data_IF_926875493360
#
_entry.id   IF_926875493360
#
_cell.length_a   1.000
_cell.length_b   1.000
_cell.length_c   1.000
_cell.angle_alpha   90.00
_cell.angle_beta   90.00
_cell.angle_gamma   90.00
#
_symmetry.space_group_name_H-M   'P 1'
#
loop_
_entity.id
_entity.type
_entity.pdbx_description
1 polymer ?
#
# COMPACT_ATOMS: atom_id res chain seq x y z
N UNK A 1 -19.02 3.65 -14.22
CA UNK A 1 -19.83 3.45 -13.41
C UNK A 1 -21.32 3.56 -13.94
N UNK A 2 -22.11 2.50 -13.38
CA UNK A 2 -23.28 2.56 -13.49
C UNK A 2 -24.08 3.88 -13.00
N UNK A 3 -24.40 4.35 -13.73
CA UNK A 3 -25.53 5.90 -13.84
C UNK A 3 -26.58 6.43 -12.24
N UNK A 4 -27.34 5.28 -12.56
CA UNK A 4 -28.45 4.67 -11.91
C UNK A 4 -27.69 4.30 -10.64
N UNK A 5 -27.13 3.67 -10.49
CA UNK A 5 -26.77 3.09 -8.85
C UNK A 5 -25.85 3.97 -8.59
N UNK A 6 -25.18 4.73 -8.59
CA UNK A 6 -24.33 6.18 -7.65
C UNK A 6 -25.29 7.03 -7.75
N UNK A 7 -26.09 7.29 -8.32
CA UNK A 7 -27.68 8.31 -8.20
C UNK A 7 -28.28 7.67 -7.29
N UNK A 8 -28.18 6.66 -7.25
CA UNK A 8 -29.25 5.76 -5.77
C UNK A 8 -28.63 6.10 -4.26
N UNK A 9 -27.49 5.45 -4.69
CA UNK A 9 -26.40 5.83 -3.51
C UNK A 9 -26.26 7.14 -2.79
N UNK A 10 -26.36 7.71 -4.16
CA UNK A 10 -26.37 9.63 -4.13
C UNK A 10 -27.59 10.01 -3.17
N UNK A 11 -28.68 9.16 -3.28
CA UNK A 11 -29.99 9.40 -2.67
C UNK A 11 -30.80 10.41 -4.00
N UNK A 12 -30.51 10.29 -4.98
CA UNK A 12 -30.89 11.50 -5.73
C UNK A 12 -32.68 10.96 -6.11
N UNK A 13 -33.46 11.32 -5.83
CA UNK A 13 -34.75 10.57 -6.05
C UNK A 13 -35.65 10.69 -7.60
N UNK A 14 -34.92 11.37 -8.43
CA UNK A 14 -34.89 11.61 -9.56
C UNK A 14 -33.49 10.99 -10.55
N UNK A 15 -33.16 9.89 -10.73
CA UNK A 15 -31.71 10.02 -11.43
C UNK A 15 -31.67 10.13 -12.90
N UNK A 16 -32.59 10.23 -13.53
CA UNK A 16 -32.47 10.55 -14.72
C UNK A 16 -32.01 12.47 -14.90
N UNK A 17 -33.12 13.19 -13.81
CA UNK A 17 -32.89 14.64 -14.01
C UNK A 17 -31.74 14.70 -13.55
N UNK A 18 -31.04 13.81 -11.85
CA UNK A 18 -29.12 14.09 -11.57
C UNK A 18 -28.09 14.04 -12.88
N UNK A 19 -28.84 13.31 -13.36
CA UNK A 19 -27.55 12.86 -14.52
C UNK A 19 -27.87 13.64 -15.89
N UNK A 20 -29.08 14.20 -15.69
CA UNK A 20 -28.91 15.87 -16.88
C UNK A 20 -28.73 16.43 -16.73
N UNK A 21 -28.40 16.88 -15.35
CA UNK A 21 -28.12 18.41 -15.09
C UNK A 21 -26.66 18.45 -14.44
N UNK A 22 -26.13 17.05 -13.69
CA UNK A 22 -24.78 17.32 -13.28
C UNK A 22 -23.58 16.64 -14.19
N UNK A 23 -24.13 15.68 -15.20
CA UNK A 23 -23.03 15.11 -16.01
C UNK A 23 -23.11 16.10 -17.21
N UNK A 24 -21.34 16.03 -17.67
CA UNK A 24 -20.93 16.52 -18.76
C UNK A 24 -21.22 15.87 -20.03
N UNK A 25 -20.34 14.57 -19.62
CA UNK A 25 -20.06 13.64 -20.51
C UNK A 25 -20.76 13.05 -21.32
N UNK A 26 -21.22 13.15 -22.81
CA UNK A 26 -22.20 11.98 -23.37
C UNK A 26 -22.73 10.88 -22.81
N UNK A 27 -24.00 10.82 -22.07
CA UNK A 27 -23.75 9.11 -21.27
C UNK A 27 -23.93 8.49 -22.32
N UNK A 28 -23.14 7.11 -22.33
CA UNK A 28 -23.09 6.40 -23.01
C UNK A 28 -23.96 5.26 -22.55
N UNK A 29 -25.34 4.75 -23.31
CA UNK A 29 -26.09 3.68 -23.45
C UNK A 29 -25.62 2.50 -23.75
N UNK A 30 -25.73 1.40 -22.92
CA UNK A 30 -24.90 0.21 -23.26
C UNK A 30 -25.92 -0.79 -23.07
N UNK A 31 -25.85 -1.65 -24.18
CA UNK A 31 -27.17 -2.66 -23.66
C UNK A 31 -26.18 -4.06 -23.07
N UNK A 32 -26.86 -3.96 -21.64
CA UNK A 32 -26.48 -5.36 -20.57
C UNK A 32 -27.68 -6.11 -20.21
N UNK A 33 -27.42 -7.01 -20.79
CA UNK A 33 -28.25 -8.48 -19.99
C UNK A 33 -28.57 -8.58 -18.42
N UNK A 34 -29.94 -8.36 -17.85
CA UNK A 34 -30.13 -8.05 -16.50
C UNK A 34 -31.27 -9.59 -16.05
N UNK A 35 -31.39 -9.50 -15.18
CA UNK A 35 -32.72 -10.57 -14.77
C UNK A 35 -33.63 -10.38 -15.26
N UNK A 36 -34.11 -8.99 -15.76
CA UNK A 36 -35.37 -8.34 -16.57
C UNK A 36 -34.74 -8.21 -18.08
N UNK A 37 -34.05 -9.09 -18.95
CA UNK A 37 -33.80 -8.92 -20.11
C UNK A 37 -32.76 -7.84 -20.23
N UNK A 38 -32.40 -7.74 -21.68
CA UNK A 38 -31.48 -6.80 -22.33
C UNK A 38 -32.06 -5.10 -22.30
N UNK A 39 -31.46 -4.56 -21.10
CA UNK A 39 -31.70 -3.34 -21.01
C UNK A 39 -30.24 -2.31 -21.01
N UNK A 40 -30.99 -0.85 -21.58
CA UNK A 40 -30.03 -0.10 -21.77
C UNK A 40 -29.82 1.25 -20.52
N UNK A 41 -28.42 0.55 -20.20
CA UNK A 41 -28.13 1.40 -19.15
C UNK A 41 -26.56 2.93 -19.44
N UNK A 42 -27.26 3.90 -18.40
CA UNK A 42 -25.84 4.51 -18.83
C UNK A 42 -25.02 4.28 -18.19
N UNK A 43 -23.92 4.73 -18.33
CA UNK A 43 -22.55 4.65 -18.08
C UNK A 43 -21.88 5.93 -18.38
N UNK A 44 -21.55 6.27 -16.94
CA UNK A 44 -20.93 7.88 -16.60
C UNK A 44 -19.34 7.58 -16.42
N UNK A 45 -18.59 8.35 -16.76
CA UNK A 45 -17.36 8.78 -16.36
C UNK A 45 -17.27 9.21 -14.89
N UNK A 46 -15.57 8.95 -14.49
CA UNK A 46 -15.57 9.31 -13.21
C UNK A 46 -15.42 10.63 -13.20
N UNK A 47 -15.33 11.63 -14.03
CA UNK A 47 -15.58 13.34 -13.36
C UNK A 47 -17.25 13.54 -13.51
N UNK A 48 -17.29 12.54 -13.96
CA UNK A 48 -19.67 12.85 -13.60
C UNK A 48 -19.68 12.49 -12.54
N UNK A 49 -18.94 11.17 -12.37
CA UNK A 49 -19.41 10.63 -11.09
C UNK A 49 -18.96 11.60 -9.62
N UNK A 50 -17.49 12.30 -10.12
CA UNK A 50 -17.41 13.06 -8.84
C UNK A 50 -18.11 14.46 -8.92
N UNK A 51 -19.05 14.86 -9.90
CA UNK A 51 -19.58 16.39 -10.32
C UNK A 51 -20.95 15.67 -9.11
N UNK A 52 -21.44 14.62 -9.70
CA UNK A 52 -22.90 13.89 -8.80
C UNK A 52 -22.38 13.93 -7.47
N UNK A 53 -21.14 13.57 -6.57
CA UNK A 53 -21.05 13.72 -5.08
C UNK A 53 -20.71 15.13 -4.82
N UNK A 54 -20.53 15.80 -5.24
CA UNK A 54 -20.22 17.50 -4.82
C UNK A 54 -20.95 17.76 -5.35
N UNK A 55 -22.89 17.50 -5.74
CA UNK A 55 -23.55 17.74 -6.06
C UNK A 55 -24.53 17.30 -5.07
N UNK A 56 -24.27 16.39 -4.31
CA UNK A 56 -25.20 15.29 -3.31
C UNK A 56 -25.21 16.26 -1.79
N UNK A 57 -26.16 16.24 -1.68
CA UNK A 57 -26.90 17.12 -0.01
C UNK A 57 -26.70 15.87 1.25
N UNK A 58 -26.07 14.85 0.63
CA UNK A 58 -25.77 13.79 1.53
C UNK A 58 -24.81 14.12 2.46
N UNK A 59 -24.66 14.09 3.89
CA UNK A 59 -23.62 14.39 5.02
C UNK A 59 -22.41 13.91 4.70
N UNK A 60 -21.98 12.40 3.79
CA UNK A 60 -21.43 11.54 3.41
C UNK A 60 -20.89 12.33 2.25
N UNK A 61 -21.69 12.54 1.34
CA UNK A 61 -20.84 13.15 0.37
C UNK A 61 -20.43 14.79 0.12
N UNK A 62 -20.64 15.79 1.31
CA UNK A 62 -20.53 16.68 1.98
C UNK A 62 -18.90 16.89 2.58
N UNK A 63 -18.96 15.37 3.41
CA UNK A 63 -17.92 15.16 4.19
C UNK A 63 -16.39 15.43 2.77
N UNK A 64 -16.67 14.70 2.10
CA UNK A 64 -15.57 13.73 0.82
C UNK A 64 -15.43 15.31 0.23
N UNK A 65 -16.60 16.11 -0.19
CA UNK A 65 -16.27 17.38 -0.92
C UNK A 65 -15.48 18.13 0.02
N UNK A 66 -15.97 18.48 1.22
CA UNK A 66 -15.12 19.51 1.77
C UNK A 66 -13.41 18.93 2.02
N UNK A 67 -13.68 17.39 2.20
CA UNK A 67 -11.91 16.79 2.04
C UNK A 67 -10.75 17.38 0.91
N UNK A 68 -11.61 17.02 -0.46
CA UNK A 68 -11.38 17.69 -1.82
C UNK A 68 -10.97 19.07 -1.99
N UNK A 69 -11.62 19.59 -1.12
CA UNK A 69 -11.67 21.27 -1.80
C UNK A 69 -11.14 22.03 -0.61
N UNK A 70 -10.79 21.72 0.18
CA UNK A 70 -10.12 22.66 1.43
C UNK A 70 -8.94 21.57 1.98
N UNK A 71 -8.96 20.53 1.77
CA UNK A 71 -7.28 19.86 1.81
C UNK A 71 -7.08 19.07 0.63
N UNK A 72 -7.20 18.54 -0.32
CA UNK A 72 -6.76 17.73 -1.34
C UNK A 72 -6.23 18.72 -2.28
N UNK A 73 -7.26 19.11 -3.18
CA UNK A 73 -6.97 20.21 -4.03
C UNK A 73 -5.99 21.32 -3.83
N UNK A 74 -5.85 22.25 -2.37
CA UNK A 74 -5.46 23.02 -2.05
C UNK A 74 -4.03 22.60 -1.89
N UNK A 75 -3.49 21.87 -1.36
CA UNK A 75 -2.59 20.73 -1.06
C UNK A 75 -1.87 20.14 -2.53
N UNK A 76 -2.63 19.68 -3.30
CA UNK A 76 -2.12 19.40 -4.80
C UNK A 76 -1.31 20.52 -5.43
N UNK A 77 -2.06 21.77 -5.40
CA UNK A 77 -1.98 23.06 -6.18
C UNK A 77 -0.50 23.66 -5.09
N UNK A 78 -0.14 23.77 -4.24
CA UNK A 78 0.98 24.45 -3.44
C UNK A 78 2.21 23.49 -3.64
N UNK A 79 2.08 21.94 -3.79
CA UNK A 79 3.28 21.55 -3.19
C UNK A 79 3.52 20.16 -4.87
N UNK A 80 2.31 20.31 -5.83
CA UNK A 80 2.26 19.35 -6.00
C UNK A 80 2.32 17.81 -5.87
N UNK A 81 1.77 17.58 -5.00
CA UNK A 81 1.42 16.26 -4.50
C UNK A 81 0.25 16.12 -3.13
N UNK A 82 -0.18 14.95 -2.83
CA UNK A 82 -1.00 14.65 -1.88
C UNK A 82 -0.45 13.35 -1.44
N UNK A 83 -0.64 12.80 0.07
CA UNK A 83 -0.47 12.02 0.90
C UNK A 83 -0.88 11.84 1.40
N UNK A 84 -1.87 10.82 1.93
CA UNK A 84 -2.75 10.34 2.60
C UNK A 84 -1.80 10.11 4.06
N UNK A 85 -2.13 10.44 5.27
CA UNK A 85 -1.93 10.24 6.35
C UNK A 85 -1.94 8.86 6.75
N UNK A 86 -0.97 8.12 7.04
CA UNK A 86 -0.76 6.80 7.18
C UNK A 86 -1.03 6.05 5.98
N UNK A 87 -0.81 6.43 4.44
CA UNK A 87 -0.16 5.59 3.48
C UNK A 87 1.50 5.90 3.55
N UNK A 88 1.74 4.93 3.62
CA UNK A 88 3.56 4.66 3.47
C UNK A 88 3.78 5.19 1.80
N UNK A 89 5.06 6.09 1.32
CA UNK A 89 5.17 6.25 0.28
C UNK A 89 5.25 4.65 -0.38
N UNK A 90 4.11 4.26 -1.44
CA UNK A 90 4.62 3.51 -2.55
C UNK A 90 6.18 3.88 -3.22
N UNK A 91 6.83 2.77 -3.36
CA UNK A 91 8.01 2.85 -3.74
C UNK A 91 7.75 2.70 -5.47
N UNK A 92 8.70 3.65 -6.32
CA UNK A 92 8.47 3.45 -7.55
C UNK A 92 8.09 2.26 -8.45
N UNK A 93 7.57 1.85 -9.27
CA UNK A 93 7.56 0.31 -9.52
C UNK A 93 8.97 -0.58 -9.94
N UNK A 94 9.76 0.41 -10.78
CA UNK A 94 11.13 -0.25 -11.23
C UNK A 94 11.89 -0.39 -9.68
N UNK A 95 11.98 0.30 -8.87
CA UNK A 95 12.59 0.53 -7.59
C UNK A 95 11.55 -0.71 -6.59
N UNK A 96 10.61 -1.06 -6.83
CA UNK A 96 10.19 -1.97 -6.14
C UNK A 96 10.81 -3.21 -6.68
N UNK A 97 10.66 -3.55 -8.07
CA UNK A 97 11.26 -4.73 -8.62
C UNK A 97 12.71 -5.28 -8.52
N UNK A 98 13.20 -4.57 -8.32
CA UNK A 98 14.93 -4.10 -8.28
C UNK A 98 14.79 -4.91 -6.19
N UNK A 99 14.12 -3.80 -5.59
CA UNK A 99 14.06 -4.88 -3.83
C UNK A 99 13.72 -6.03 -3.81
N UNK A 100 12.25 -6.25 -4.22
CA UNK A 100 12.12 -7.61 -4.50
C UNK A 100 13.13 -8.45 -4.98
N UNK A 101 13.86 -8.72 -6.32
CA UNK A 101 14.97 -9.29 -6.06
C UNK A 101 15.93 -9.43 -5.79
N UNK A 102 16.50 -8.21 -5.02
CA UNK A 102 17.53 -8.17 -3.91
C UNK A 102 17.19 -9.28 -2.72
N UNK A 103 16.38 -8.81 -2.40
CA UNK A 103 15.59 -9.91 -1.03
C UNK A 103 15.69 -10.72 -1.34
N UNK A 104 15.24 -11.60 -2.59
CA UNK A 104 14.81 -13.24 -3.35
C UNK A 104 16.56 -13.56 -3.22
N UNK A 105 17.23 -12.47 -3.89
CA UNK A 105 18.82 -12.88 -3.74
C UNK A 105 19.18 -13.38 -2.42
N UNK A 106 19.12 -12.32 -1.44
CA UNK A 106 19.58 -12.99 -0.08
C UNK A 106 18.86 -13.65 0.65
N UNK A 107 17.85 -14.05 0.46
CA UNK A 107 17.13 -15.30 1.26
C UNK A 107 17.48 -16.86 0.59
N UNK A 108 18.22 -16.46 -0.74
CA UNK A 108 18.81 -17.56 -1.16
C UNK A 108 20.16 -18.00 -0.97
N UNK A 109 21.12 -16.76 -0.49
CA UNK A 109 22.22 -16.38 -0.30
C UNK A 109 22.66 -16.97 1.25
N UNK A 110 21.25 -17.00 2.19
CA UNK A 110 21.35 -17.18 3.46
C UNK A 110 21.02 -18.45 3.79
N UNK A 111 20.68 -19.67 2.49
CA UNK A 111 20.75 -20.92 2.81
C UNK A 111 22.07 -21.62 2.20
N UNK A 112 23.12 -20.52 1.69
CA UNK A 112 24.49 -21.31 1.43
C UNK A 112 25.17 -22.26 2.95
N UNK A 113 25.16 -23.22 2.62
CA UNK A 113 26.22 -23.83 3.63
C UNK A 113 27.45 -22.77 4.17
N UNK A 114 27.70 -22.84 5.93
CA UNK A 114 28.74 -21.77 6.44
C UNK A 114 28.01 -20.21 6.47
N UNK A 115 26.83 -20.35 5.56
CA UNK A 115 26.57 -18.82 6.13
C UNK A 115 25.84 -18.35 6.95
N UNK A 116 25.63 -17.21 7.71
CA UNK A 116 25.51 -16.67 8.86
C UNK A 116 24.50 -15.89 8.35
N UNK A 117 23.31 -16.26 8.56
CA UNK A 117 21.67 -15.47 8.44
C UNK A 117 21.91 -13.77 8.04
N UNK A 118 22.88 -13.38 9.56
CA UNK A 118 22.82 -11.72 10.03
C UNK A 118 23.47 -11.43 8.87
N UNK A 119 24.91 -12.09 8.54
CA UNK A 119 25.62 -11.46 7.53
C UNK A 119 24.87 -11.52 6.07
N UNK A 120 24.45 -12.38 5.97
CA UNK A 120 22.95 -12.50 4.31
C UNK A 120 21.85 -11.48 4.44
N UNK A 121 22.04 -10.93 5.33
CA UNK A 121 20.30 -9.99 5.65
C UNK A 121 21.16 -8.65 5.45
N UNK A 122 22.53 -8.59 6.08
CA UNK A 122 23.21 -7.11 6.30
C UNK A 122 23.81 -6.84 4.72
N UNK A 123 24.23 -7.55 4.31
CA UNK A 123 25.10 -7.61 2.58
C UNK A 123 23.73 -7.34 1.77
N UNK A 124 22.69 -7.91 1.82
CA UNK A 124 21.30 -7.81 0.74
C UNK A 124 20.45 -6.43 0.86
N UNK A 125 20.42 -5.91 2.16
CA UNK A 125 20.22 -4.38 3.03
C UNK A 125 21.36 -3.60 2.07
N UNK A 126 22.96 -3.40 2.47
CA UNK A 126 23.66 -3.15 1.59
C UNK A 126 23.65 -2.80 0.28
N UNK A 127 23.12 -4.02 -0.60
CA UNK A 127 22.72 -4.26 -2.19
C UNK A 127 21.69 -3.37 -2.31
N UNK A 128 20.33 -3.46 -1.18
CA UNK A 128 19.88 -2.67 -1.30
C UNK A 128 19.81 -1.12 -1.42
N UNK A 129 20.79 -0.74 -0.80
CA UNK A 129 21.27 0.83 -0.60
C UNK A 129 21.53 1.16 -1.94
N UNK A 130 22.72 0.35 -2.23
CA UNK A 130 23.26 0.99 -3.40
C UNK A 130 22.92 1.01 -4.52
N UNK A 131 21.89 0.20 -4.93
CA UNK A 131 21.12 0.11 -6.36
C UNK A 131 19.93 0.91 -5.89
N UNK A 132 19.57 1.35 -4.91
CA UNK A 132 17.57 2.19 -4.81
C UNK A 132 17.91 3.63 -4.25
N UNK A 133 19.07 3.65 -3.41
CA UNK A 133 19.28 4.62 -2.66
C UNK A 133 18.50 5.42 -1.47
N UNK A 134 17.52 4.32 -0.81
CA UNK A 134 17.17 4.08 -0.02
C UNK A 134 17.46 4.02 1.53
N UNK A 135 17.20 4.95 2.15
CA UNK A 135 18.15 5.24 3.34
C UNK A 135 17.63 3.93 4.48
N UNK A 136 18.82 3.26 4.48
CA UNK A 136 18.94 1.87 5.65
C UNK A 136 19.67 2.30 6.84
N UNK A 137 19.85 3.34 7.09
CA UNK A 137 20.36 3.93 8.28
C UNK A 137 19.39 4.07 9.41
N UNK A 138 18.38 3.96 8.97
CA UNK A 138 17.26 4.08 10.16
C UNK A 138 17.26 2.88 10.64
N UNK A 139 16.81 1.74 9.40
CA UNK A 139 16.55 0.28 9.84
C UNK A 139 17.98 -0.53 10.54
N UNK A 140 19.06 -0.05 10.06
CA UNK A 140 20.12 -0.35 10.63
C UNK A 140 20.76 -0.20 12.57
N UNK A 141 20.14 1.39 12.36
CA UNK A 141 20.41 1.47 13.75
C UNK A 141 19.18 1.38 14.52
N UNK A 142 17.89 0.83 14.15
CA UNK A 142 16.77 0.01 15.04
C UNK A 142 16.88 -1.50 14.82
N UNK A 143 17.98 -2.17 14.10
CA UNK A 143 19.04 -3.34 14.20
C UNK A 143 19.41 -4.13 15.41
N UNK A 144 19.05 -4.63 16.74
CA UNK A 144 19.99 -4.50 17.61
C UNK A 144 21.53 -4.63 17.38
N UNK A 145 22.02 -4.51 17.65
CA UNK A 145 23.97 -4.67 17.39
C UNK A 145 23.76 -6.03 17.69
N UNK A 146 24.42 -6.95 16.98
CA UNK A 146 24.79 -8.39 17.24
C UNK A 146 25.67 -8.80 18.29
N UNK A 147 25.25 -8.84 19.81
CA UNK A 147 26.01 -8.78 20.91
C UNK A 147 26.30 -9.87 21.12
N UNK A 148 25.83 -10.83 20.45
CA UNK A 148 26.59 -12.00 20.50
C UNK A 148 27.05 -13.18 19.53
N UNK A 149 28.11 -13.15 19.20
CA UNK A 149 28.99 -14.45 18.57
C UNK A 149 28.31 -15.58 18.84
N UNK A 150 27.20 -16.23 18.43
CA UNK A 150 27.05 -17.72 18.89
C UNK A 150 28.66 -18.69 19.04
N UNK A 151 30.00 -18.35 18.53
CA UNK A 151 31.07 -18.98 18.57
C UNK A 151 31.13 -18.62 19.48
N UNK A 152 31.28 -17.92 20.50
CA UNK A 152 32.48 -17.66 21.65
C UNK A 152 31.45 -18.17 22.91
N UNK A 153 30.19 -19.02 23.13
CA UNK A 153 29.81 -19.14 24.29
C UNK A 153 30.16 -21.14 23.96
N UNK A 154 30.98 -21.07 25.56
CA UNK A 154 31.66 -22.45 25.65
C UNK A 154 29.89 -23.25 25.85
N UNK A 155 30.13 -24.51 26.10
CA UNK A 155 28.74 -25.70 26.62
C UNK A 155 28.68 -25.10 27.88
N UNK A 156 29.16 -24.31 28.38
CA UNK A 156 29.05 -24.45 29.91
C UNK A 156 28.56 -22.98 30.35
N UNK A 157 28.97 -22.23 29.48
CA UNK A 157 28.05 -20.95 29.49
C UNK A 157 26.53 -20.54 28.44
N UNK A 158 26.56 -22.04 27.39
CA UNK A 158 25.44 -21.81 27.06
C UNK A 158 24.38 -22.59 28.17
N UNK A 159 24.83 -23.82 29.13
CA UNK A 159 24.04 -24.36 29.85
C UNK A 159 23.82 -23.36 31.07
N UNK A 160 24.39 -22.32 31.17
CA UNK A 160 23.82 -21.36 32.83
C UNK A 160 22.90 -20.12 32.20
N UNK A 161 23.14 -19.73 30.76
CA UNK A 161 22.05 -19.09 30.07
C UNK A 161 20.52 -19.86 30.06
N UNK A 162 20.60 -21.62 29.38
CA UNK A 162 19.53 -22.34 29.17
C UNK A 162 18.74 -23.11 30.53
N UNK A 163 19.69 -22.66 31.12
CA UNK A 163 19.15 -23.35 32.84
C UNK A 163 19.32 -24.84 33.22
N UNK A 164 20.26 -25.47 31.94
CA UNK A 164 20.81 -26.67 31.97
C UNK A 164 22.20 -26.59 31.96
N UNK A 165 22.60 -27.92 32.80
CA UNK A 165 24.04 -28.10 32.80
C UNK A 165 24.74 -28.41 31.30
N UNK A 166 26.06 -28.18 31.72
CA UNK A 166 27.03 -28.23 30.82
C UNK A 166 26.85 -29.65 29.59
N UNK A 167 26.71 -30.32 30.51
CA UNK A 167 26.67 -32.21 29.69
C UNK A 167 25.11 -32.42 29.30
N UNK A 168 24.18 -31.64 29.40
CA UNK A 168 22.79 -31.25 28.20
C UNK A 168 22.79 -30.84 27.27
N UNK A 169 23.61 -29.74 27.28
CA UNK A 169 23.89 -28.46 25.85
C UNK A 169 25.06 -29.55 24.98
N UNK A 170 25.82 -30.64 25.42
CA UNK A 170 26.81 -31.08 24.54
C UNK A 170 26.41 -32.61 23.93
N UNK A 171 25.27 -32.95 24.47
CA UNK A 171 24.22 -34.11 24.23
C UNK A 171 23.51 -33.41 22.59
#
# INVERSE_FOLDING_TARGET
FVGKDVADVLGYTNHNKALGDHCRGVPKRYPLQTSGGVQEIRIISEPDMLRLIVSSKLPAAERFERWVFEEVLPTLRKTGTYSTPGALPTLPGPTQDRVAALLLIGQFVSKVPGMKPGIAAAATLACIKSNTNLTTEEIRRALPALQEPLCLLNATQLGKRLHCSAKAVNQ
#
